data_IF_337559893289
#
_entry.id   IF_337559893289
#
_cell.length_a   1.000
_cell.length_b   1.000
_cell.length_c   1.000
_cell.angle_alpha   90.00
_cell.angle_beta   90.00
_cell.angle_gamma   90.00
#
_symmetry.space_group_name_H-M   'P 1'
#
loop_
_entity.id
_entity.type
_entity.pdbx_description
1 polymer ?
#
# COMPACT_ATOMS: atom_id res chain seq x y z
N UNK A 1 -20.55 -74.69 -3.63
CA UNK A 1 -20.93 -74.74 -2.08
C UNK A 1 -21.06 -75.92 -0.91
N UNK A 2 -20.16 -75.48 0.12
CA UNK A 2 -19.61 -76.13 1.27
C UNK A 2 -18.38 -76.54 0.82
N UNK A 3 -17.65 -76.41 1.52
CA UNK A 3 -17.40 -77.06 3.39
C UNK A 3 -16.39 -76.76 4.18
N UNK A 4 -16.54 -76.58 5.47
CA UNK A 4 -15.82 -75.96 6.65
C UNK A 4 -14.58 -76.65 6.90
N UNK A 5 -13.82 -76.25 7.52
CA UNK A 5 -12.57 -76.55 8.79
C UNK A 5 -10.90 -76.38 8.44
N UNK A 6 -10.25 -76.14 9.22
CA UNK A 6 -10.19 -75.86 10.69
C UNK A 6 -8.63 -75.49 11.38
N UNK A 7 -8.92 -74.19 11.99
CA UNK A 7 -7.72 -74.13 13.75
C UNK A 7 -5.53 -74.31 12.90
N UNK A 8 -5.43 -73.41 13.22
CA UNK A 8 -4.34 -72.62 14.94
C UNK A 8 -3.78 -73.36 15.51
N UNK A 9 -2.35 -72.50 15.77
CA UNK A 9 -1.62 -71.88 15.49
C UNK A 9 -0.47 -72.15 15.95
N UNK A 10 0.59 -71.17 16.25
CA UNK A 10 1.95 -70.79 16.94
C UNK A 10 2.60 -70.20 16.33
N UNK A 11 3.69 -68.54 16.57
CA UNK A 11 5.00 -68.44 17.73
C UNK A 11 5.75 -68.49 17.30
N UNK A 12 6.64 -67.03 17.41
CA UNK A 12 6.35 -66.27 18.69
C UNK A 12 8.26 -65.38 18.61
N UNK A 13 7.99 -64.01 19.24
CA UNK A 13 9.21 -63.55 19.95
C UNK A 13 10.30 -63.47 18.97
N UNK A 14 10.98 -61.68 18.84
CA UNK A 14 11.86 -61.03 19.51
C UNK A 14 13.34 -61.38 19.24
N UNK A 15 14.08 -60.31 19.28
CA UNK A 15 13.99 -58.87 19.69
C UNK A 15 15.55 -57.88 19.38
N UNK A 16 15.47 -56.55 19.10
CA UNK A 16 16.48 -55.90 19.39
C UNK A 16 17.26 -55.60 18.48
N UNK A 17 19.15 -54.84 18.25
CA UNK A 17 18.98 -53.67 19.33
C UNK A 17 19.81 -52.57 18.29
N UNK A 18 20.21 -51.09 19.29
CA UNK A 18 21.27 -50.45 18.58
C UNK A 18 21.95 -50.24 17.52
N UNK A 19 22.05 -49.02 16.97
CA UNK A 19 22.89 -47.63 17.19
C UNK A 19 24.50 -47.75 16.48
N UNK A 20 24.57 -46.56 15.79
CA UNK A 20 25.64 -45.93 15.71
C UNK A 20 25.38 -44.74 14.93
N UNK A 21 26.53 -43.62 15.26
CA UNK A 21 26.52 -42.19 14.63
C UNK A 21 27.68 -41.79 14.34
N UNK A 22 27.74 -41.51 12.93
CA UNK A 22 28.74 -40.39 12.91
C UNK A 22 28.72 -39.35 11.56
N UNK A 23 28.73 -38.34 11.92
CA UNK A 23 29.67 -37.32 10.95
C UNK A 23 29.59 -36.87 9.44
N UNK A 24 28.82 -35.16 9.48
CA UNK A 24 29.54 -34.77 8.01
C UNK A 24 30.56 -35.04 7.59
N UNK A 25 30.29 -34.92 6.03
CA UNK A 25 30.62 -34.01 5.04
C UNK A 25 30.31 -33.99 3.55
N UNK A 26 30.12 -32.79 3.39
CA UNK A 26 29.57 -32.16 1.93
C UNK A 26 30.35 -32.60 0.76
N UNK A 27 29.61 -33.02 -0.33
CA UNK A 27 30.57 -32.85 -1.69
C UNK A 27 29.39 -32.09 -2.79
N UNK A 28 30.11 -31.24 -3.87
CA UNK A 28 29.64 -30.34 -5.12
C UNK A 28 29.09 -31.61 -5.79
N UNK A 29 27.91 -30.82 -6.48
CA UNK A 29 27.35 -31.74 -8.05
C UNK A 29 27.25 -30.00 -8.96
N UNK A 30 28.10 -29.71 -10.00
CA UNK A 30 27.16 -28.95 -10.70
C UNK A 30 26.16 -30.20 -12.01
N UNK A 31 25.75 -29.99 -12.78
CA UNK A 31 26.06 -28.68 -13.72
C UNK A 31 24.68 -28.16 -14.58
N UNK A 32 24.46 -27.66 -15.03
CA UNK A 32 23.33 -27.39 -17.22
C UNK A 32 21.88 -27.02 -15.91
N UNK A 33 21.48 -26.08 -15.90
CA UNK A 33 21.08 -25.18 -17.00
C UNK A 33 20.28 -25.49 -18.35
N UNK A 34 18.76 -24.92 -17.41
CA UNK A 34 17.54 -24.84 -18.55
C UNK A 34 17.02 -23.65 -19.05
N UNK A 35 17.24 -22.34 -19.43
CA UNK A 35 16.48 -20.87 -19.40
C UNK A 35 15.68 -20.13 -19.83
N UNK A 36 14.68 -19.40 -18.59
CA UNK A 36 13.45 -18.56 -19.21
C UNK A 36 13.59 -17.51 -18.63
N UNK A 37 13.30 -16.28 -19.07
CA UNK A 37 13.80 -14.78 -19.26
C UNK A 37 13.22 -13.81 -18.22
N UNK A 38 14.49 -13.50 -17.46
CA UNK A 38 14.89 -12.53 -16.47
C UNK A 38 13.79 -11.17 -16.68
N UNK A 39 12.50 -10.79 -16.52
CA UNK A 39 12.77 -9.17 -16.23
C UNK A 39 13.24 -8.75 -15.46
N UNK A 40 13.62 -7.44 -15.96
CA UNK A 40 14.58 -6.62 -14.30
C UNK A 40 13.72 -6.17 -13.56
N UNK A 41 14.36 -6.39 -12.44
CA UNK A 41 13.65 -5.74 -11.36
C UNK A 41 14.54 -4.42 -10.87
N UNK A 42 13.59 -3.28 -10.82
CA UNK A 42 14.25 -1.84 -10.40
C UNK A 42 14.35 -1.51 -9.21
N UNK A 43 15.73 -2.12 -7.92
CA UNK A 43 15.49 -1.87 -6.71
C UNK A 43 15.73 -0.34 -6.62
N UNK A 44 14.63 0.76 -6.10
CA UNK A 44 14.91 1.55 -5.35
C UNK A 44 15.04 1.76 -3.50
N UNK A 45 16.08 0.62 -3.07
CA UNK A 45 16.33 1.18 -1.80
C UNK A 45 17.20 2.83 -1.52
N UNK A 46 15.68 3.47 -0.80
CA UNK A 46 15.92 4.63 -0.17
C UNK A 46 16.61 4.16 1.43
N UNK A 47 17.60 4.60 1.74
CA UNK A 47 18.22 4.35 3.06
C UNK A 47 19.26 5.05 3.38
N UNK A 48 19.30 5.91 4.34
CA UNK A 48 20.55 7.15 4.13
C UNK A 48 20.45 6.97 5.81
N UNK A 49 21.97 6.54 5.93
CA UNK A 49 22.59 6.30 7.11
C UNK A 49 24.13 7.35 7.75
N UNK A 50 23.92 7.78 8.32
CA UNK A 50 24.53 9.13 9.32
C UNK A 50 24.55 8.88 10.40
N UNK A 51 25.84 8.74 11.08
CA UNK A 51 26.68 8.84 11.82
C UNK A 51 28.06 8.65 11.80
N UNK A 52 28.86 10.04 12.56
CA UNK A 52 30.45 10.39 12.54
C UNK A 52 31.75 9.31 12.60
N UNK A 53 32.94 10.10 12.38
CA UNK A 53 34.39 9.90 13.23
C UNK A 53 34.86 11.07 12.25
N UNK A 54 35.89 11.47 13.43
CA UNK A 54 36.89 12.60 13.68
C UNK A 54 37.84 12.26 13.90
N UNK A 55 39.52 12.75 14.22
CA UNK A 55 39.93 13.24 13.08
C UNK A 55 41.57 12.64 13.04
N UNK A 56 42.73 12.55 12.59
CA UNK A 56 44.06 12.97 12.10
C UNK A 56 44.45 13.11 11.27
N UNK A 57 45.26 14.20 10.76
CA UNK A 57 46.60 14.51 11.08
C UNK A 57 47.66 13.58 10.42
N UNK A 58 48.86 13.40 9.34
CA UNK A 58 49.61 14.69 8.53
C UNK A 58 49.66 14.50 7.16
N UNK A 59 50.43 15.15 6.31
CA UNK A 59 50.68 16.68 6.21
C UNK A 59 51.29 16.99 5.15
N UNK A 60 52.01 18.55 5.00
CA UNK A 60 52.28 19.01 3.89
C UNK A 60 53.31 18.32 2.96
N UNK A 61 52.99 18.62 1.50
CA UNK A 61 54.06 19.00 0.30
C UNK A 61 53.74 19.79 -1.24
N UNK A 62 53.84 20.43 -1.34
CA UNK A 62 53.37 21.55 -2.21
C UNK A 62 53.43 21.77 -3.47
N UNK A 63 52.61 21.27 -4.67
CA UNK A 63 52.50 21.66 -6.29
C UNK A 63 51.57 22.61 -6.71
N UNK A 64 51.36 24.10 -7.11
CA UNK A 64 52.23 24.03 -8.56
C UNK A 64 50.26 24.30 -8.90
N UNK A 65 50.52 25.39 -9.79
CA UNK A 65 49.06 26.21 -10.45
C UNK A 65 48.45 25.35 -10.81
N UNK A 66 47.00 24.78 -10.76
CA UNK A 66 46.51 24.27 -11.71
C UNK A 66 45.15 25.77 -11.69
N UNK A 67 44.67 25.72 -13.09
CA UNK A 67 43.77 26.68 -13.46
C UNK A 67 42.39 26.20 -12.28
N UNK A 68 41.46 26.50 -12.24
CA UNK A 68 39.60 26.63 -11.92
C UNK A 68 39.80 25.92 -12.78
N UNK A 69 39.07 24.30 -12.93
CA UNK A 69 38.86 23.56 -13.84
C UNK A 69 37.52 23.86 -14.56
N UNK A 70 37.53 23.71 -15.96
CA UNK A 70 36.01 23.61 -16.28
C UNK A 70 34.82 23.80 -16.61
N UNK A 71 34.72 22.39 -15.49
CA UNK A 71 33.57 21.56 -15.13
C UNK A 71 33.58 22.19 -13.52
N UNK A 72 34.20 22.19 -12.69
CA UNK A 72 34.17 23.24 -11.62
C UNK A 72 33.29 24.25 -11.32
N UNK A 73 33.85 25.06 -12.50
CA UNK A 73 33.11 26.33 -12.44
C UNK A 73 31.92 26.78 -13.44
N UNK A 74 31.48 25.38 -13.95
CA UNK A 74 30.35 24.95 -14.81
C UNK A 74 29.47 24.51 -13.29
N UNK A 75 29.85 23.60 -13.12
CA UNK A 75 29.02 23.23 -11.74
C UNK A 75 28.75 24.45 -10.47
N UNK A 76 29.61 25.28 -10.21
CA UNK A 76 29.30 26.21 -9.04
C UNK A 76 28.29 27.22 -9.93
N UNK A 77 28.06 27.52 -11.15
CA UNK A 77 27.29 28.56 -12.06
C UNK A 77 25.68 27.25 -11.87
N UNK A 78 26.24 25.88 -11.97
CA UNK A 78 24.58 25.66 -12.56
C UNK A 78 23.82 25.65 -10.67
N UNK A 79 24.42 25.24 -9.94
CA UNK A 79 24.35 25.15 -8.51
C UNK A 79 23.89 26.64 -8.07
N UNK A 80 24.78 27.69 -8.55
CA UNK A 80 23.89 28.98 -8.33
C UNK A 80 22.73 29.56 -8.83
N UNK A 81 22.36 29.15 -10.01
CA UNK A 81 21.30 29.39 -11.07
C UNK A 81 19.90 28.44 -10.38
N UNK A 82 19.90 27.06 -9.53
CA UNK A 82 19.36 26.22 -9.51
C UNK A 82 18.96 26.94 -7.89
N UNK A 83 19.19 27.49 -7.19
CA UNK A 83 19.31 28.30 -6.00
C UNK A 83 18.29 29.59 -6.34
N UNK A 84 18.82 30.01 -7.22
CA UNK A 84 18.22 31.56 -7.51
C UNK A 84 16.46 31.42 -8.22
N UNK A 85 16.32 29.89 -8.61
CA UNK A 85 15.24 29.06 -9.36
C UNK A 85 14.38 28.97 -8.26
N UNK A 86 14.76 28.19 -6.88
CA UNK A 86 13.89 27.70 -5.98
C UNK A 86 13.47 29.15 -4.99
N UNK A 87 14.73 30.05 -5.26
CA UNK A 87 13.94 31.19 -4.36
C UNK A 87 12.78 31.99 -4.72
N UNK A 88 13.19 32.05 -6.25
CA UNK A 88 12.23 32.71 -6.87
C UNK A 88 10.52 32.02 -7.51
N UNK A 89 10.90 30.56 -6.79
CA UNK A 89 9.70 29.93 -6.69
C UNK A 89 8.98 29.88 -5.68
N UNK A 90 9.82 29.93 -4.42
CA UNK A 90 9.41 30.31 -3.13
C UNK A 90 9.09 31.18 -2.73
N UNK A 91 9.43 32.34 -3.47
CA UNK A 91 8.99 33.97 -3.49
C UNK A 91 7.18 33.76 -4.26
N UNK A 92 7.07 33.32 -5.18
CA UNK A 92 5.61 32.91 -6.14
C UNK A 92 4.63 32.69 -4.76
N UNK A 93 5.50 30.96 -4.63
CA UNK A 93 4.28 30.37 -3.82
C UNK A 93 3.67 31.17 -2.80
N UNK A 94 4.67 31.91 -1.58
CA UNK A 94 4.48 33.03 -0.57
C UNK A 94 3.31 33.66 -1.31
N UNK A 95 3.74 34.59 -2.40
CA UNK A 95 2.50 35.62 -3.21
C UNK A 95 1.55 35.36 -3.72
N UNK A 96 1.62 33.92 -4.35
CA UNK A 96 0.39 33.07 -4.18
C UNK A 96 -0.82 32.69 -3.25
N UNK A 97 0.00 33.06 -1.34
CA UNK A 97 -0.56 32.51 -1.02
C UNK A 97 -0.54 30.59 -0.90
N UNK A 98 0.04 30.14 -1.50
CA UNK A 98 -0.17 28.55 -2.20
C UNK A 98 0.91 28.17 -1.08
N UNK A 99 0.59 27.01 -0.44
CA UNK A 99 1.76 26.26 0.17
C UNK A 99 2.58 27.21 1.39
N UNK A 100 1.40 27.92 1.65
CA UNK A 100 1.72 28.64 3.48
C UNK A 100 2.98 27.78 4.15
N UNK A 101 3.96 29.04 3.61
CA UNK A 101 5.09 29.02 5.29
C UNK A 101 5.32 28.95 6.35
N UNK A 102 5.96 27.57 7.34
CA UNK A 102 6.42 27.63 8.07
C UNK A 102 7.94 27.39 8.29
N UNK A 103 8.32 28.01 9.46
CA UNK A 103 9.86 27.92 9.64
C UNK A 103 10.10 27.13 10.34
N UNK A 104 11.68 26.69 10.47
CA UNK A 104 11.99 25.64 10.70
C UNK A 104 11.89 25.88 12.74
N UNK A 105 11.83 26.87 12.95
CA UNK A 105 11.30 26.81 14.54
C UNK A 105 9.88 26.75 15.03
N UNK A 106 9.20 27.18 14.13
CA UNK A 106 7.81 26.72 14.15
C UNK A 106 7.51 24.88 13.78
N UNK A 107 8.33 24.55 12.79
CA UNK A 107 8.31 22.96 12.51
C UNK A 107 9.06 22.07 13.68
N UNK A 108 10.09 22.79 13.94
CA UNK A 108 10.32 22.25 15.07
C UNK A 108 9.43 22.33 16.79
N UNK A 109 9.15 23.29 17.05
CA UNK A 109 7.61 22.98 17.91
C UNK A 109 5.82 22.57 17.63
N UNK A 110 6.34 22.18 16.35
CA UNK A 110 4.80 21.34 16.03
C UNK A 110 5.69 19.96 16.16
N UNK A 111 7.10 19.35 15.79
CA UNK A 111 7.05 18.35 16.06
C UNK A 111 7.27 17.58 17.56
N UNK A 112 7.85 18.97 18.88
CA UNK A 112 7.52 18.35 19.78
C UNK A 112 6.38 18.93 20.18
N UNK A 113 5.25 19.35 20.19
CA UNK A 113 3.60 18.80 21.05
C UNK A 113 3.57 17.55 20.15
N UNK A 114 3.82 16.82 19.33
CA UNK A 114 3.21 15.64 18.74
C UNK A 114 3.85 14.73 19.86
N UNK A 115 2.98 13.46 20.13
CA UNK A 115 3.07 12.59 20.50
C UNK A 115 4.19 10.85 19.95
N UNK A 116 4.98 10.72 21.10
CA UNK A 116 5.92 9.49 20.07
C UNK A 116 5.06 8.46 19.94
N UNK A 117 4.95 7.51 19.10
CA UNK A 117 4.89 6.63 18.05
C UNK A 117 4.57 5.56 19.72
N UNK A 118 3.60 4.61 19.83
CA UNK A 118 3.29 3.92 20.43
C UNK A 118 5.10 2.45 20.04
N UNK A 119 5.54 2.57 21.13
CA UNK A 119 6.73 1.42 21.35
C UNK A 119 6.71 0.52 22.20
N UNK A 120 5.42 -0.61 21.39
CA UNK A 120 4.96 -1.78 21.70
C UNK A 120 6.39 -2.70 21.93
N UNK A 121 6.95 -2.59 23.02
CA UNK A 121 8.10 -3.49 23.30
C UNK A 121 7.21 -4.90 23.69
N UNK A 122 7.49 -6.10 23.44
CA UNK A 122 6.87 -7.40 23.60
C UNK A 122 6.85 -8.02 25.07
N UNK A 123 6.05 -7.66 25.96
CA UNK A 123 6.73 -7.56 27.40
C UNK A 123 7.17 -9.18 27.95
N UNK A 124 8.26 -9.52 28.67
CA UNK A 124 8.44 -11.04 28.94
C UNK A 124 6.98 -11.49 29.20
N UNK A 125 6.57 -11.04 29.74
CA UNK A 125 5.06 -11.56 30.28
C UNK A 125 4.08 -11.62 28.80
N UNK A 126 3.81 -13.40 28.90
CA UNK A 126 3.04 -13.75 28.50
C UNK A 126 1.28 -14.19 28.66
N UNK A 127 0.66 -14.68 28.07
CA UNK A 127 -0.68 -14.99 28.25
C UNK A 127 -0.82 -16.59 28.78
N UNK A 128 -0.94 -16.71 29.96
CA UNK A 128 -1.14 -18.05 30.43
C UNK A 128 -2.08 -18.93 29.23
N UNK A 129 -2.01 -19.85 29.34
CA UNK A 129 -2.78 -21.05 28.49
C UNK A 129 -4.59 -21.22 28.83
N UNK A 130 -5.02 -20.52 29.95
CA UNK A 130 -6.36 -20.31 30.08
C UNK A 130 -6.80 -18.94 29.39
N UNK A 131 -5.84 -17.99 29.58
CA UNK A 131 -6.15 -17.05 28.59
C UNK A 131 -6.66 -16.79 27.32
N UNK A 132 -5.26 -17.33 27.03
CA UNK A 132 -4.98 -18.33 25.61
C UNK A 132 -6.44 -18.85 24.89
N UNK A 133 -6.67 -20.09 25.60
CA UNK A 133 -8.08 -20.65 25.73
C UNK A 133 -9.41 -19.71 25.17
N UNK A 134 -9.70 -18.75 26.18
CA UNK A 134 -10.58 -17.84 26.45
C UNK A 134 -10.54 -17.30 24.98
N UNK A 135 -9.03 -16.98 24.75
CA UNK A 135 -9.39 -15.43 23.31
C UNK A 135 -9.30 -16.39 22.26
N UNK A 136 -8.65 -17.94 21.95
CA UNK A 136 -9.04 -18.52 21.01
C UNK A 136 -10.47 -18.73 20.61
N UNK A 137 -11.08 -18.78 21.97
CA UNK A 137 -13.16 -19.01 21.71
C UNK A 137 -13.78 -17.28 21.02
N UNK A 138 -13.09 -16.51 21.65
CA UNK A 138 -13.30 -15.28 21.14
C UNK A 138 -13.07 -15.25 19.89
N UNK A 139 -11.96 -14.98 19.43
CA UNK A 139 -11.55 -14.94 17.55
C UNK A 139 -11.81 -16.38 17.06
N UNK A 140 -12.67 -17.29 17.20
CA UNK A 140 -13.51 -17.93 16.77
C UNK A 140 -14.70 -17.21 16.30
N UNK A 141 -15.72 -16.99 17.39
CA UNK A 141 -16.58 -15.71 17.31
C UNK A 141 -16.41 -14.98 15.89
N UNK A 142 -15.62 -13.96 16.22
CA UNK A 142 -15.30 -13.29 15.28
C UNK A 142 -14.74 -13.58 13.47
N UNK A 143 -14.23 -15.02 13.64
CA UNK A 143 -14.07 -15.51 12.26
C UNK A 143 -15.52 -16.00 11.76
N UNK A 144 -16.91 -16.60 12.41
CA UNK A 144 -18.02 -16.87 12.39
C UNK A 144 -18.72 -15.63 12.09
N UNK A 145 -18.69 -14.30 12.53
CA UNK A 145 -19.09 -13.08 12.14
C UNK A 145 -19.04 -12.85 10.79
N UNK A 146 -17.87 -12.83 10.77
CA UNK A 146 -16.83 -12.69 9.35
C UNK A 146 -17.50 -13.65 8.24
N UNK A 147 -17.68 -14.92 8.08
CA UNK A 147 -17.84 -15.70 7.50
C UNK A 147 -19.45 -15.51 7.49
N UNK A 148 -20.90 -15.18 8.02
CA UNK A 148 -22.32 -14.89 8.28
C UNK A 148 -21.57 -13.66 7.27
N UNK A 149 -21.16 -12.69 7.48
CA UNK A 149 -21.23 -11.47 6.78
C UNK A 149 -20.71 -11.07 5.15
N UNK A 150 -19.79 -12.37 4.92
CA UNK A 150 -19.63 -12.44 3.61
C UNK A 150 -20.73 -13.44 3.07
N UNK A 151 -21.23 -14.47 3.58
CA UNK A 151 -22.81 -14.83 2.81
C UNK A 151 -24.03 -14.42 2.81
N UNK A 152 -24.03 -13.55 3.77
CA UNK A 152 -25.68 -12.46 3.74
C UNK A 152 -25.67 -11.45 3.05
N UNK A 153 -24.37 -10.85 3.48
CA UNK A 153 -24.45 -9.21 3.17
C UNK A 153 -23.92 -9.33 1.57
N UNK A 154 -23.02 -10.22 1.32
CA UNK A 154 -21.64 -9.72 0.57
C UNK A 154 -22.37 -11.28 -0.84
N UNK A 155 -23.00 -11.72 -0.47
CA UNK A 155 -23.94 -12.26 -1.25
C UNK A 155 -22.80 -13.89 -1.93
N UNK A 156 -21.54 -14.27 -0.80
CA UNK A 156 -21.08 -15.50 -1.15
C UNK A 156 -21.73 -16.62 -0.72
N UNK A 157 -21.20 -17.73 -1.73
CA UNK A 157 -21.78 -19.16 -1.22
C UNK A 157 -21.46 -19.68 -0.28
N UNK A 158 -22.70 -20.20 0.48
CA UNK A 158 -22.77 -20.72 2.00
C UNK A 158 -22.11 -22.31 2.32
N UNK A 159 -20.92 -22.58 1.55
CA UNK A 159 -19.74 -23.60 1.70
C UNK A 159 -20.12 -24.39 3.10
N UNK A 160 -20.21 -23.62 3.92
CA UNK A 160 -20.14 -24.46 5.14
C UNK A 160 -21.75 -24.58 5.94
N UNK A 161 -22.49 -24.37 5.21
CA UNK A 161 -23.91 -24.32 5.67
C UNK A 161 -24.47 -22.96 7.25
N UNK A 162 -23.21 -22.95 7.08
CA UNK A 162 -23.50 -21.80 8.38
C UNK A 162 -24.59 -20.11 8.31
N UNK A 163 -25.19 -20.33 7.64
CA UNK A 163 -25.49 -18.44 7.31
C UNK A 163 -26.85 -18.58 7.93
N UNK A 164 -27.60 -19.43 8.36
CA UNK A 164 -28.45 -19.54 9.49
C UNK A 164 -28.37 -19.48 10.81
N UNK A 165 -27.73 -20.35 11.17
CA UNK A 165 -26.67 -20.53 12.50
C UNK A 165 -27.08 -19.61 13.11
N UNK A 166 -27.25 -19.58 14.20
CA UNK A 166 -27.32 -17.58 15.53
C UNK A 166 -25.75 -18.17 16.30
N UNK A 167 -25.48 -16.71 16.89
CA UNK A 167 -24.60 -17.07 17.54
C UNK A 167 -24.40 -17.52 19.33
N UNK A 168 -25.92 -17.62 19.53
CA UNK A 168 -25.88 -18.64 20.92
C UNK A 168 -26.52 -19.79 20.73
N UNK A 169 -26.03 -20.60 19.42
CA UNK A 169 -25.52 -21.58 19.32
C UNK A 169 -24.21 -22.00 18.94
N UNK A 170 -23.05 -21.12 18.95
CA UNK A 170 -21.78 -21.00 19.17
C UNK A 170 -21.11 -21.58 19.94
N UNK A 171 -21.48 -22.14 20.69
CA UNK A 171 -20.78 -23.09 21.92
C UNK A 171 -19.56 -23.24 21.58
N UNK A 172 -18.95 -23.61 23.17
CA UNK A 172 -17.36 -23.94 22.80
C UNK A 172 -16.86 -25.53 22.43
N UNK A 173 -18.19 -26.35 22.35
CA UNK A 173 -18.55 -27.31 21.70
C UNK A 173 -18.55 -27.21 20.39
N UNK A 174 -19.64 -26.32 19.86
CA UNK A 174 -19.68 -26.05 18.43
C UNK A 174 -18.55 -25.20 17.78
N UNK A 175 -17.60 -24.46 18.26
CA UNK A 175 -16.54 -24.26 17.84
C UNK A 175 -15.24 -25.25 17.80
N UNK A 176 -15.40 -25.85 18.98
CA UNK A 176 -14.53 -27.26 18.78
C UNK A 176 -14.85 -27.90 17.37
N UNK A 177 -15.79 -28.23 17.22
CA UNK A 177 -16.42 -29.02 16.18
C UNK A 177 -16.06 -28.87 14.62
N UNK A 178 -16.23 -27.21 14.45
CA UNK A 178 -15.81 -26.58 13.64
C UNK A 178 -14.27 -26.05 13.11
N UNK A 179 -13.05 -26.59 14.51
CA UNK A 179 -12.02 -26.18 14.38
C UNK A 179 -11.27 -24.80 14.85
N UNK A 180 -12.53 -24.38 15.68
CA UNK A 180 -12.46 -22.68 15.95
C UNK A 180 -12.49 -21.97 14.41
N UNK A 181 -12.83 -22.89 13.37
CA UNK A 181 -12.98 -21.49 12.37
C UNK A 181 -11.71 -21.32 11.47
N UNK A 182 -10.99 -21.79 12.06
CA UNK A 182 -9.39 -21.74 11.25
C UNK A 182 -9.11 -22.00 9.73
N UNK A 183 -9.60 -22.99 9.52
CA UNK A 183 -10.21 -23.26 8.05
C UNK A 183 -10.39 -21.97 7.11
N UNK A 184 -11.24 -21.34 7.47
CA UNK A 184 -11.84 -20.04 6.66
C UNK A 184 -10.82 -18.96 6.34
N UNK A 185 -9.61 -18.74 7.54
CA UNK A 185 -8.47 -18.33 7.03
C UNK A 185 -7.21 -18.95 6.69
N UNK A 186 -7.13 -20.08 7.17
CA UNK A 186 -6.21 -20.42 6.47
C UNK A 186 -6.46 -21.24 4.80
N UNK A 187 -7.67 -21.42 4.44
CA UNK A 187 -8.38 -21.54 2.96
C UNK A 187 -8.49 -20.36 2.04
N UNK A 188 -7.58 -18.87 2.77
CA UNK A 188 -7.55 -17.57 1.97
C UNK A 188 -9.06 -16.70 1.88
N UNK A 189 -10.26 -17.51 2.32
CA UNK A 189 -11.55 -16.91 2.19
C UNK A 189 -12.01 -15.93 3.32
N UNK A 190 -11.33 -15.46 4.31
CA UNK A 190 -10.81 -14.51 5.06
C UNK A 190 -9.74 -13.40 4.20
N UNK A 191 -9.86 -12.06 4.17
CA UNK A 191 -8.55 -11.11 3.74
C UNK A 191 -8.15 -10.57 4.83
N UNK A 192 -8.26 -11.19 5.89
CA UNK A 192 -7.32 -11.22 7.42
C UNK A 192 -7.30 -12.09 8.51
N UNK A 193 -6.18 -11.90 8.95
CA UNK A 193 -6.54 -13.11 10.44
C UNK A 193 -5.78 -12.51 11.71
N UNK A 194 -5.76 -13.12 13.01
CA UNK A 194 -5.33 -12.98 14.14
C UNK A 194 -3.47 -12.94 13.91
N UNK A 195 -2.59 -12.64 14.18
CA UNK A 195 -1.65 -12.90 13.91
C UNK A 195 -0.59 -13.75 15.31
N UNK A 196 -0.28 -14.23 14.64
CA UNK A 196 0.10 -15.70 15.96
C UNK A 196 0.69 -15.06 16.98
N UNK A 197 1.87 -13.99 16.51
CA UNK A 197 2.76 -13.22 17.55
C UNK A 197 2.14 -12.30 18.41
N UNK A 198 1.33 -11.49 17.96
CA UNK A 198 0.33 -10.47 18.96
C UNK A 198 -0.50 -11.36 19.57
N UNK A 199 -0.99 -12.26 19.19
CA UNK A 199 -2.11 -13.30 20.18
C UNK A 199 -1.07 -13.76 21.17
N UNK A 200 -0.24 -13.54 21.65
CA UNK A 200 0.57 -13.98 22.75
C UNK A 200 1.00 -13.03 23.90
N UNK A 201 0.73 -11.76 23.21
CA UNK A 201 1.27 -10.16 24.43
C UNK A 201 -0.26 -9.87 24.67
N UNK A 202 -0.12 -9.47 26.03
CA UNK A 202 -1.46 -9.13 26.80
C UNK A 202 -1.59 -7.71 26.70
N UNK A 203 -0.57 -7.40 26.23
CA UNK A 203 -0.62 -5.44 26.06
C UNK A 203 -1.81 -4.83 25.00
N UNK A 204 -1.82 -6.22 24.10
CA UNK A 204 -2.66 -5.61 22.57
C UNK A 204 -3.81 -5.77 22.78
N UNK A 205 -4.88 -5.36 21.99
CA UNK A 205 -6.19 -5.21 22.27
C UNK A 205 -6.20 -6.05 20.94
N UNK A 206 -7.51 -7.09 20.76
CA UNK A 206 -7.58 -7.56 19.71
C UNK A 206 -7.83 -6.91 18.31
N UNK A 207 -7.93 -5.68 18.35
CA UNK A 207 -8.01 -4.44 16.84
C UNK A 207 -6.74 -4.68 16.69
N UNK A 208 -5.41 -4.68 17.56
CA UNK A 208 -4.35 -4.53 17.16
C UNK A 208 -3.69 -5.82 17.12
N UNK A 209 -4.58 -7.17 17.36
CA UNK A 209 -3.83 -8.22 16.81
C UNK A 209 -4.59 -8.88 15.65
N UNK A 210 -5.59 -8.12 14.99
CA UNK A 210 -6.04 -7.76 13.66
C UNK A 210 -5.02 -7.45 12.34
N UNK A 211 -4.96 -8.08 11.34
CA UNK A 211 -4.07 -8.22 10.51
C UNK A 211 -4.81 -8.72 9.32
N UNK A 212 -4.83 -7.34 8.37
CA UNK A 212 -5.10 -7.72 6.79
C UNK A 212 -3.89 -8.34 6.22
N UNK A 213 -4.68 -9.68 5.45
CA UNK A 213 -3.57 -10.14 4.04
C UNK A 213 -2.78 -9.29 3.01
N UNK A 214 -2.08 -9.69 2.16
CA UNK A 214 -1.87 -8.88 1.52
C UNK A 214 -1.31 -10.18 0.16
N UNK A 215 -2.60 -10.13 -0.68
CA UNK A 215 -2.52 -11.26 -1.34
C UNK A 215 -1.67 -10.50 -2.95
N UNK A 216 -1.10 -11.41 -2.89
CA UNK A 216 0.57 -11.58 -3.90
C UNK A 216 1.65 -10.76 -3.45
N UNK A 217 1.19 -10.33 -2.44
CA UNK A 217 2.57 -9.24 -1.80
C UNK A 217 2.36 -7.92 -2.49
N UNK A 218 0.90 -7.47 -3.15
CA UNK A 218 1.56 -6.53 -3.78
C UNK A 218 0.31 -5.46 -3.67
N UNK A 219 -0.38 -5.85 -2.85
CA UNK A 219 -2.29 -5.09 -2.46
C UNK A 219 -1.69 -3.54 -1.62
N UNK A 220 -0.74 -4.00 -0.71
CA UNK A 220 -0.32 -2.60 0.15
C UNK A 220 1.07 -2.20 0.06
N UNK A 221 1.66 -0.94 -0.14
CA UNK A 221 2.79 -0.70 -0.93
C UNK A 221 3.94 -0.52 0.20
N UNK A 222 3.48 -1.02 1.61
CA UNK A 222 4.89 -1.14 2.58
C UNK A 222 3.45 -1.84 3.98
N UNK A 223 3.24 -2.86 3.47
CA UNK A 223 2.50 -3.96 4.34
C UNK A 223 3.00 -4.50 5.48
N UNK A 224 4.06 -4.94 5.73
CA UNK A 224 5.39 -5.50 6.26
C UNK A 224 5.26 -4.23 7.84
N UNK A 225 5.80 -3.01 7.49
CA UNK A 225 5.10 -1.83 8.06
C UNK A 225 3.88 -1.44 9.06
N UNK A 226 2.88 -1.59 7.82
CA UNK A 226 1.58 -1.42 8.54
C UNK A 226 0.98 -2.18 9.02
N UNK A 227 1.00 -3.62 9.73
CA UNK A 227 0.59 -4.31 10.96
C UNK A 227 1.63 -4.09 12.14
N UNK A 228 2.91 -3.53 11.78
CA UNK A 228 3.83 -3.27 12.72
C UNK A 228 3.78 -2.24 13.58
N UNK A 229 2.88 -0.86 13.39
CA UNK A 229 2.97 -0.06 13.74
C UNK A 229 1.82 -0.20 14.87
N UNK A 230 1.06 -1.29 15.12
CA UNK A 230 0.33 -1.27 15.91
C UNK A 230 -0.53 -0.39 16.89
N UNK A 231 -1.02 0.76 15.98
CA UNK A 231 -1.73 1.58 16.54
C UNK A 231 -3.14 1.00 16.96
N UNK A 232 -3.67 1.61 18.10
CA UNK A 232 -5.28 1.89 18.68
C UNK A 232 -5.67 2.55 17.39
N UNK A 233 -7.49 1.96 17.57
CA UNK A 233 -8.27 2.14 16.45
C UNK A 233 -9.07 3.88 16.78
N UNK A 234 -8.56 4.65 18.12
CA UNK A 234 -8.72 5.48 17.90
C UNK A 234 -7.63 6.38 17.40
N UNK A 235 -6.22 5.95 17.35
CA UNK A 235 -5.02 6.66 16.46
C UNK A 235 -5.35 6.42 15.01
N UNK A 236 -5.84 5.46 14.39
CA UNK A 236 -6.14 5.40 12.78
C UNK A 236 -6.94 5.27 12.77
N UNK A 237 -8.26 5.69 13.12
CA UNK A 237 -9.53 6.79 12.89
C UNK A 237 -9.28 8.31 13.05
N UNK A 238 -8.46 8.52 13.48
CA UNK A 238 -7.58 10.06 13.07
C UNK A 238 -6.53 10.18 12.19
N UNK A 239 -5.80 9.00 12.25
CA UNK A 239 -5.10 9.41 11.12
C UNK A 239 -5.67 8.92 9.68
N UNK A 240 -6.82 8.35 9.57
CA UNK A 240 -7.46 8.42 7.71
C UNK A 240 -8.13 10.00 7.89
N UNK A 241 -8.48 10.50 9.08
CA UNK A 241 -8.69 11.98 8.87
C UNK A 241 -8.03 12.91 8.36
N UNK A 242 -6.96 13.20 9.02
CA UNK A 242 -5.66 13.77 8.98
C UNK A 242 -5.19 13.67 7.62
N UNK A 243 -4.82 12.33 6.93
CA UNK A 243 -4.56 11.93 5.43
C UNK A 243 -5.73 12.88 4.65
N UNK A 244 -7.21 12.81 4.90
CA UNK A 244 -8.07 13.21 4.09
C UNK A 244 -7.91 14.37 3.82
N UNK A 245 -7.27 15.05 5.21
CA UNK A 245 -7.03 17.05 5.13
C UNK A 245 -5.51 17.25 4.37
N UNK A 246 -4.87 16.37 4.74
CA UNK A 246 -3.50 16.23 4.38
C UNK A 246 -3.59 16.58 2.45
N UNK A 247 -4.37 15.66 1.72
CA UNK A 247 -4.06 15.47 0.62
C UNK A 247 -4.92 16.86 0.12
N UNK A 248 -5.69 17.61 0.51
CA UNK A 248 -6.68 18.83 0.69
C UNK A 248 -5.47 19.83 0.16
N UNK A 249 -4.35 19.71 1.69
CA UNK A 249 -3.80 21.01 1.87
C UNK A 249 -2.69 20.66 0.77
N UNK A 250 -2.17 19.46 1.00
CA UNK A 250 -1.12 19.39 0.19
C UNK A 250 -1.27 19.58 -1.92
N UNK A 251 -2.81 19.48 -2.32
CA UNK A 251 -2.88 19.11 -3.37
C UNK A 251 -1.94 20.53 -4.39
N UNK A 252 -1.78 21.14 -4.08
CA UNK A 252 -1.01 22.29 -4.79
C UNK A 252 0.79 21.60 -5.18
N UNK A 253 1.08 21.00 -4.72
CA UNK A 253 2.32 20.10 -5.05
C UNK A 253 2.19 19.60 -6.26
N UNK A 254 0.81 18.73 -6.48
CA UNK A 254 0.85 18.11 -7.91
C UNK A 254 1.45 19.48 -9.00
N UNK A 255 1.56 20.23 -9.35
CA UNK A 255 2.16 21.37 -10.24
C UNK A 255 3.90 20.66 -10.18
N UNK A 256 4.39 20.25 -9.35
CA UNK A 256 6.08 20.43 -8.79
C UNK A 256 6.34 18.95 -9.00
N UNK A 257 5.53 18.09 -8.39
CA UNK A 257 6.04 16.15 -8.86
C UNK A 257 6.96 16.20 -9.97
N UNK A 258 6.78 16.74 -11.06
CA UNK A 258 7.39 16.33 -12.15
C UNK A 258 8.56 16.96 -12.69
N UNK A 259 8.77 17.80 -11.23
CA UNK A 259 10.76 18.43 -11.58
C UNK A 259 11.72 17.32 -10.95
N UNK A 260 12.84 17.12 -11.70
CA UNK A 260 14.01 16.60 -11.80
C UNK A 260 14.09 16.23 -10.34
N UNK A 261 14.83 15.09 -10.30
CA UNK A 261 15.01 14.50 -8.78
C UNK A 261 16.84 13.76 -8.64
N UNK A 262 17.56 14.30 -7.80
CA UNK A 262 17.36 15.03 -7.44
C UNK A 262 17.47 16.33 -7.52
N UNK A 263 17.22 17.50 -6.91
CA UNK A 263 17.12 18.94 -7.44
C UNK A 263 16.76 19.92 -5.94
N UNK A 264 17.85 20.95 -5.63
CA UNK A 264 17.56 21.74 -4.41
C UNK A 264 15.90 22.45 -4.40
N UNK A 265 15.57 22.36 -5.95
CA UNK A 265 13.98 23.40 -6.10
C UNK A 265 13.33 21.77 -5.19
N UNK A 266 13.32 20.94 -5.65
CA UNK A 266 12.63 19.87 -5.33
C UNK A 266 12.44 19.68 -3.66
N UNK A 267 13.85 20.24 -3.45
CA UNK A 267 14.37 19.96 -1.70
C UNK A 267 13.43 20.70 -0.79
N UNK A 268 13.48 22.40 -1.57
CA UNK A 268 12.78 23.30 -1.02
C UNK A 268 11.15 23.01 -1.10
N UNK A 269 10.52 22.62 -2.34
CA UNK A 269 9.15 22.53 -1.94
C UNK A 269 9.10 20.98 -1.15
N UNK A 270 9.57 20.40 -1.18
CA UNK A 270 9.47 19.34 -0.34
C UNK A 270 9.29 19.25 1.12
N UNK A 271 10.64 20.17 1.81
CA UNK A 271 10.62 20.77 3.00
C UNK A 271 9.44 21.52 2.95
N UNK A 272 8.82 22.31 2.37
CA UNK A 272 7.82 23.16 2.30
C UNK A 272 6.49 22.19 2.98
N UNK A 273 6.17 21.09 1.98
CA UNK A 273 5.41 20.29 2.30
C UNK A 273 5.05 19.16 3.60
N UNK A 274 6.17 19.09 3.78
CA UNK A 274 6.48 18.33 5.03
C UNK A 274 6.26 19.37 6.37
N UNK A 275 6.67 20.50 6.42
CA UNK A 275 5.85 21.50 7.21
C UNK A 275 4.80 21.36 7.64
N UNK A 276 4.69 21.40 6.40
CA UNK A 276 2.47 21.84 6.73
C UNK A 276 2.26 20.71 7.03
N UNK A 277 2.61 18.95 6.57
CA UNK A 277 2.23 18.31 7.27
C UNK A 277 2.17 17.84 8.88
N UNK A 278 3.19 18.34 9.02
CA UNK A 278 3.61 18.51 10.72
C UNK A 278 2.79 19.02 11.21
N UNK A 279 2.49 20.43 10.93
CA UNK A 279 1.83 21.42 11.22
C UNK A 279 0.10 20.97 11.08
N UNK A 280 -0.35 20.39 10.20
CA UNK A 280 -2.13 20.02 10.04
C UNK A 280 -2.02 18.72 11.40
N UNK A 281 -1.08 18.09 11.33
CA UNK A 281 -0.72 17.23 13.02
C UNK A 281 -0.79 17.93 14.05
N UNK A 282 -0.37 18.80 14.29
CA UNK A 282 -0.12 18.98 15.49
C UNK A 282 -1.12 20.26 16.44
N UNK A 283 -1.58 20.56 14.76
CA UNK A 283 -2.84 21.79 15.08
C UNK A 283 -4.04 21.59 15.39
N UNK A 284 -4.47 19.93 14.41
CA UNK A 284 -5.47 19.37 14.28
C UNK A 284 -5.90 17.79 14.85
N UNK A 285 -4.87 17.13 15.04
CA UNK A 285 -4.45 15.69 15.00
C UNK A 285 -4.17 15.45 15.99
N UNK A 286 -3.78 15.87 17.29
CA UNK A 286 -2.75 15.54 17.99
C UNK A 286 -2.60 14.24 18.83
N UNK A 287 -3.46 13.33 18.72
CA UNK A 287 -3.18 11.80 19.29
C UNK A 287 -2.46 10.96 17.80
N UNK A 288 -2.32 11.91 16.37
CA UNK A 288 -1.33 11.17 15.54
C UNK A 288 0.19 11.55 16.06
N UNK A 289 0.90 10.50 15.77
CA UNK A 289 2.89 11.31 16.47
C UNK A 289 3.76 11.88 15.20
N UNK A 290 4.60 12.39 15.78
CA UNK A 290 5.69 12.93 14.31
C UNK A 290 5.81 12.10 13.37
N UNK A 291 5.95 10.68 13.61
CA UNK A 291 6.05 9.55 12.97
C UNK A 291 5.48 9.54 11.73
N UNK A 292 3.76 9.28 12.32
CA UNK A 292 2.54 8.78 11.47
C UNK A 292 2.39 10.29 10.60
N UNK A 293 2.71 11.55 10.65
CA UNK A 293 2.81 12.83 9.55
C UNK A 293 3.85 12.68 9.44
N UNK A 294 4.68 11.96 9.00
CA UNK A 294 5.65 11.77 8.42
C UNK A 294 5.45 10.93 7.21
N UNK A 295 4.77 9.59 6.95
CA UNK A 295 4.35 8.67 6.47
C UNK A 295 2.99 9.06 5.97
N UNK A 296 2.04 9.74 6.16
CA UNK A 296 0.86 10.44 5.55
C UNK A 296 1.57 11.40 4.64
N UNK A 297 2.33 12.36 5.06
CA UNK A 297 3.22 12.74 4.36
C UNK A 297 4.00 12.41 2.76
N UNK A 298 4.65 11.51 3.23
CA UNK A 298 5.11 10.65 2.32
C UNK A 298 4.36 9.59 1.30
N UNK A 299 3.46 8.97 1.58
CA UNK A 299 2.33 8.72 1.20
C UNK A 299 1.54 9.21 0.23
N UNK A 300 0.87 10.61 0.65
CA UNK A 300 0.66 11.97 -0.05
C UNK A 300 1.13 11.95 -1.40
N UNK A 301 2.74 12.17 -1.15
CA UNK A 301 3.50 12.49 -2.80
C UNK A 301 3.70 10.98 -3.53
N UNK A 302 3.62 9.87 -2.84
CA UNK A 302 4.21 8.65 -3.84
C UNK A 302 2.45 8.36 -4.25
N UNK A 303 1.22 8.72 -3.81
CA UNK A 303 -0.08 9.27 -4.21
C UNK A 303 -0.12 9.97 -5.39
N UNK A 304 -0.07 11.17 -5.07
CA UNK A 304 -0.45 11.89 -6.09
C UNK A 304 0.68 11.86 -7.25
N UNK A 305 1.88 11.54 -6.83
CA UNK A 305 2.85 11.23 -7.77
C UNK A 305 2.55 9.99 -9.15
N UNK A 306 2.05 9.02 -8.38
CA UNK A 306 1.56 7.95 -9.23
C UNK A 306 0.50 7.96 -10.45
N UNK A 307 -0.48 9.44 -10.11
CA UNK A 307 -1.31 9.68 -10.59
C UNK A 307 -0.57 11.07 -11.43
N UNK A 308 0.12 11.54 -11.01
CA UNK A 308 0.93 12.24 -11.74
C UNK A 308 1.47 11.53 -13.34
N UNK A 309 2.67 10.43 -13.22
CA UNK A 309 2.75 9.80 -13.90
C UNK A 309 2.09 8.49 -14.54
N UNK A 310 1.38 7.75 -14.20
CA UNK A 310 -0.07 6.98 -14.61
C UNK A 310 -1.15 7.45 -15.68
N UNK A 311 -1.97 8.72 -14.75
CA UNK A 311 -3.36 9.51 -15.26
C UNK A 311 -3.20 10.49 -15.52
N UNK A 312 -2.44 11.58 -15.09
CA UNK A 312 -2.35 12.60 -15.79
C UNK A 312 -2.71 12.99 -17.02
N UNK A 313 -2.93 13.59 -17.79
CA UNK A 313 -3.25 13.63 -19.37
C UNK A 313 -3.66 12.68 -20.41
N UNK A 314 -3.30 11.18 -19.97
CA UNK A 314 -3.59 10.49 -20.49
C UNK A 314 -5.56 10.15 -20.74
N UNK A 315 -6.44 10.22 -20.29
CA UNK A 315 -7.74 10.55 -20.23
C UNK A 315 -7.83 11.54 -21.90
N UNK A 316 -7.05 12.72 -21.81
CA UNK A 316 -7.17 13.50 -23.01
C UNK A 316 -6.25 12.40 -24.09
N UNK A 317 -5.55 12.07 -24.12
CA UNK A 317 -4.86 11.40 -24.79
C UNK A 317 -5.80 10.00 -25.90
N UNK A 318 -6.40 9.40 -24.53
CA UNK A 318 -7.25 8.33 -25.08
C UNK A 318 -8.54 9.10 -26.15
N UNK A 319 -9.45 9.99 -25.08
CA UNK A 319 -9.89 11.16 -26.05
C UNK A 319 -9.91 11.47 -27.24
N UNK A 320 -8.88 11.84 -27.51
CA UNK A 320 -8.00 12.69 -28.40
C UNK A 320 -7.86 11.26 -29.87
N UNK A 321 -7.72 10.27 -29.33
CA UNK A 321 -7.57 8.73 -30.07
C UNK A 321 -8.65 8.56 -30.36
N UNK A 322 -9.54 8.48 -29.56
CA UNK A 322 -11.08 7.98 -29.62
C UNK A 322 -11.92 8.48 -30.50
N UNK A 323 -11.36 10.06 -30.79
CA UNK A 323 -12.41 11.05 -31.82
C UNK A 323 -12.20 10.46 -32.55
N UNK A 324 -10.81 10.42 -33.22
CA UNK A 324 -10.12 10.09 -34.91
C UNK A 324 -10.72 8.38 -34.76
N UNK A 325 -10.35 7.72 -34.36
CA UNK A 325 -10.51 6.10 -34.64
C UNK A 325 -12.30 6.17 -34.92
N UNK A 326 -13.08 7.11 -34.13
CA UNK A 326 -14.81 7.07 -34.13
C UNK A 326 -15.30 7.65 -35.34
N UNK A 327 -14.85 9.13 -35.42
CA UNK A 327 -15.36 9.95 -36.30
C UNK A 327 -14.88 10.23 -37.80
N UNK A 328 -13.47 9.54 -37.56
CA UNK A 328 -12.48 9.39 -39.14
C UNK A 328 -12.33 8.21 -39.27
N UNK A 329 -12.84 7.37 -38.85
CA UNK A 329 -12.26 5.95 -39.04
C UNK A 329 -11.15 5.59 -39.42
N UNK A 330 -10.30 6.29 -38.40
CA UNK A 330 -8.83 6.05 -38.59
C UNK A 330 -8.22 4.80 -37.66
N UNK A 331 -7.24 4.07 -37.99
CA UNK A 331 -6.84 2.87 -37.34
C UNK A 331 -5.89 3.80 -36.10
N UNK A 332 -5.54 2.83 -35.07
CA UNK A 332 -5.21 3.29 -33.58
C UNK A 332 -3.61 4.16 -33.96
N UNK A 333 -2.95 3.17 -34.41
CA UNK A 333 -1.78 4.03 -34.78
C UNK A 333 -1.63 5.20 -35.82
N UNK A 334 -2.39 5.35 -36.64
CA UNK A 334 -2.84 6.76 -36.99
C UNK A 334 -3.29 7.88 -36.49
N UNK A 335 -3.99 7.66 -35.44
CA UNK A 335 -4.85 8.28 -34.46
C UNK A 335 -3.49 8.63 -33.23
N UNK A 336 -3.06 8.12 -33.16
CA UNK A 336 -1.82 7.99 -32.54
C UNK A 336 -0.72 9.29 -32.93
N UNK A 337 -0.11 8.44 -34.07
CA UNK A 337 0.24 9.53 -34.78
C UNK A 337 -0.22 11.18 -34.91
N UNK A 338 -0.98 11.13 -35.11
CA UNK A 338 -1.55 12.25 -34.99
C UNK A 338 -1.91 13.54 -33.78
N UNK A 339 -1.90 12.68 -32.94
CA UNK A 339 -1.97 12.89 -31.39
C UNK A 339 -1.02 13.08 -30.78
N UNK A 340 0.14 12.56 -30.95
CA UNK A 340 0.92 12.74 -30.68
C UNK A 340 2.02 13.81 -31.45
N UNK A 341 1.53 14.09 -32.43
CA UNK A 341 2.16 15.55 -33.44
C UNK A 341 1.12 16.64 -32.85
N UNK A 342 -0.07 16.68 -32.17
CA UNK A 342 -0.70 17.55 -31.78
C UNK A 342 0.89 18.97 -30.96
N UNK A 343 0.88 17.96 -29.66
CA UNK A 343 1.97 18.15 -28.72
C UNK A 343 0.98 18.93 -27.58
N UNK A 344 0.14 18.24 -27.38
CA UNK A 344 -0.82 18.84 -26.30
C UNK A 344 -0.72 18.43 -24.85
N UNK A 345 0.01 17.21 -25.14
CA UNK A 345 0.15 15.96 -23.51
C UNK A 345 1.09 15.94 -23.25
N UNK A 346 2.23 16.63 -23.09
CA UNK A 346 3.61 16.61 -22.67
C UNK A 346 4.59 15.46 -21.48
N UNK A 347 3.25 15.38 -20.68
CA UNK A 347 3.89 14.28 -19.82
C UNK A 347 2.99 12.59 -20.33
N UNK A 348 2.91 12.68 -21.54
CA UNK A 348 2.59 11.47 -22.62
C UNK A 348 2.98 11.26 -23.97
N UNK A 349 3.80 12.66 -23.89
CA UNK A 349 4.67 12.41 -25.42
C UNK A 349 5.60 11.65 -25.45
N UNK A 350 6.66 11.46 -24.51
CA UNK A 350 7.46 10.48 -24.77
C UNK A 350 6.95 9.05 -24.35
N UNK A 351 6.13 8.78 -23.83
CA UNK A 351 5.12 7.20 -23.87
C UNK A 351 4.56 6.85 -25.01
N UNK A 352 3.90 8.28 -25.67
CA UNK A 352 3.54 7.83 -27.28
C UNK A 352 4.86 7.93 -28.12
N UNK A 353 5.79 8.63 -28.53
CA UNK A 353 6.66 8.50 -29.38
C UNK A 353 7.05 7.10 -28.94
N UNK A 354 7.79 6.73 -27.82
CA UNK A 354 8.27 4.84 -27.48
C UNK A 354 7.20 4.00 -28.13
N UNK A 355 5.64 4.31 -28.01
CA UNK A 355 5.01 3.41 -28.60
C UNK A 355 4.85 3.45 -30.06
N UNK A 356 5.08 4.47 -30.58
CA UNK A 356 5.33 4.65 -31.95
C UNK A 356 6.41 3.91 -32.69
N UNK A 357 7.34 4.15 -32.01
CA UNK A 357 8.62 3.32 -32.02
C UNK A 357 8.60 2.01 -32.10
N UNK A 358 8.15 1.44 -31.11
CA UNK A 358 7.86 0.18 -30.20
C UNK A 358 6.71 -1.15 -30.07
N UNK A 359 6.93 -1.67 -31.25
CA UNK A 359 5.44 -2.56 -31.46
C UNK A 359 4.98 -3.51 -30.38
N UNK A 360 5.85 -3.75 -29.29
CA UNK A 360 4.98 -4.35 -28.21
C UNK A 360 4.40 -3.07 -26.68
N UNK A 361 5.61 -2.10 -27.06
CA UNK A 361 4.52 -0.96 -26.45
C UNK A 361 3.11 -0.27 -26.94
N UNK A 362 3.28 -0.44 -28.60
CA UNK A 362 2.13 -0.05 -29.28
C UNK A 362 0.73 -1.16 -28.68
N UNK A 363 1.50 -2.19 -28.92
CA UNK A 363 -0.01 -3.28 -27.92
C UNK A 363 -0.14 -3.17 -26.92
N UNK A 364 0.43 -3.02 -26.08
CA UNK A 364 0.08 -2.81 -24.48
C UNK A 364 -1.20 -1.32 -24.57
N UNK A 365 -0.10 -0.19 -24.95
CA UNK A 365 -1.25 0.98 -25.09
C UNK A 365 -2.00 1.12 -26.09
N UNK A 366 -2.49 0.40 -27.08
CA UNK A 366 -4.02 -0.01 -27.58
C UNK A 366 -4.58 -1.37 -26.64
N UNK A 367 -4.10 -1.95 -26.12
CA UNK A 367 -5.08 -2.89 -24.90
C UNK A 367 -5.41 -1.75 -24.12
N UNK A 368 -5.03 -0.96 -23.18
CA UNK A 368 -5.00 -0.18 -22.40
C UNK A 368 -6.21 0.54 -23.59
N UNK A 369 -6.15 1.20 -24.24
CA UNK A 369 -7.52 2.47 -24.61
C UNK A 369 -8.33 1.33 -24.98
N UNK A 370 -8.16 -0.02 -26.04
CA UNK A 370 -9.87 -0.57 -25.94
C UNK A 370 -10.17 -0.98 -24.73
N UNK A 371 -9.85 -1.61 -23.76
CA UNK A 371 -10.54 -1.07 -22.09
C UNK A 371 -11.26 -0.48 -21.65
N UNK A 372 -10.88 0.82 -21.77
CA UNK A 372 -10.72 1.95 -21.60
C UNK A 372 -12.15 2.13 -22.51
N UNK A 373 -12.33 2.56 -23.67
CA UNK A 373 -13.13 2.67 -24.43
C UNK A 373 -14.00 1.71 -24.64
N UNK A 374 -14.16 0.62 -23.72
CA UNK A 374 -15.05 -1.03 -24.22
C UNK A 374 -16.36 -0.20 -23.93
N UNK A 375 -16.94 0.71 -22.82
CA UNK A 375 -18.18 1.05 -22.51
C UNK A 375 -18.89 2.43 -23.53
N UNK A 376 -18.32 2.33 -24.58
CA UNK A 376 -18.88 3.83 -24.71
C UNK A 376 -19.44 3.62 -26.27
N UNK A 377 -20.46 3.40 -26.12
CA UNK A 377 -21.58 3.25 -27.18
C UNK A 377 -21.94 4.02 -28.77
N UNK A 378 -22.42 3.87 -29.84
CA UNK A 378 -22.35 5.09 -30.70
C UNK A 378 -22.97 6.17 -30.38
N UNK A 379 -24.22 6.16 -29.85
CA UNK A 379 -24.92 7.01 -29.13
C UNK A 379 -24.36 7.88 -27.77
N UNK A 380 -23.22 7.75 -27.06
CA UNK A 380 -22.72 8.07 -26.63
C UNK A 380 -21.89 9.62 -26.97
N UNK A 381 -22.04 10.85 -26.41
CA UNK A 381 -21.85 12.13 -27.05
C UNK A 381 -20.38 12.39 -26.58
N UNK A 382 -20.13 13.10 -26.90
CA UNK A 382 -18.02 13.42 -26.52
C UNK A 382 -17.97 13.92 -25.38
N UNK A 383 -18.48 14.73 -24.57
CA UNK A 383 -18.23 14.49 -22.93
C UNK A 383 -19.10 13.45 -22.16
N UNK A 384 -20.04 12.63 -22.57
CA UNK A 384 -20.05 11.17 -22.05
C UNK A 384 -18.94 10.07 -22.10
N UNK A 385 -18.43 9.95 -23.40
CA UNK A 385 -17.09 9.41 -23.54
C UNK A 385 -16.08 9.51 -22.93
N UNK A 386 -15.58 10.81 -22.85
CA UNK A 386 -14.89 11.69 -22.05
C UNK A 386 -14.93 11.33 -20.69
N UNK A 387 -15.69 11.49 -20.11
CA UNK A 387 -16.55 10.62 -18.41
C UNK A 387 -15.86 9.55 -18.45
N UNK A 388 -16.35 8.28 -19.56
CA UNK A 388 -16.22 6.87 -19.49
C UNK A 388 -14.69 6.58 -19.49
N UNK A 389 -13.78 7.20 -20.59
CA UNK A 389 -12.56 6.88 -20.93
C UNK A 389 -12.01 7.25 -19.37
N UNK A 390 -11.59 8.50 -18.76
CA UNK A 390 -11.45 9.01 -17.23
C UNK A 390 -11.87 8.05 -16.34
N UNK A 391 -12.75 7.32 -16.29
CA UNK A 391 -13.57 6.03 -15.51
C UNK A 391 -12.83 4.47 -15.78
N UNK A 392 -12.43 4.44 -17.09
CA UNK A 392 -11.98 3.51 -17.70
C UNK A 392 -10.53 3.21 -17.11
N UNK A 393 -9.79 4.41 -17.66
CA UNK A 393 -8.35 4.79 -16.97
C UNK A 393 -8.25 4.07 -15.21
N UNK A 394 -8.61 4.73 -13.99
CA UNK A 394 -8.99 4.83 -12.76
C UNK A 394 -9.41 3.48 -12.82
N UNK A 395 -10.23 2.57 -13.37
CA UNK A 395 -10.09 1.44 -13.33
C UNK A 395 -9.26 0.26 -13.75
N UNK A 396 -8.60 0.35 -14.68
CA UNK A 396 -7.39 -0.35 -15.10
C UNK A 396 -5.95 -0.45 -14.68
N UNK A 397 -5.56 0.02 -14.11
CA UNK A 397 -4.53 0.42 -13.26
C UNK A 397 -4.57 0.46 -11.42
N UNK A 398 -3.91 -0.71 -11.01
CA UNK A 398 -4.16 -1.04 -9.74
C UNK A 398 -3.15 0.35 -9.09
N UNK A 399 -3.80 0.78 -8.70
CA UNK A 399 -2.73 2.07 -7.64
C UNK A 399 -2.34 1.25 -6.28
N UNK A 400 -1.28 1.19 -6.12
CA UNK A 400 -1.02 0.87 -4.71
C UNK A 400 -1.93 1.22 -3.32
N UNK A 401 -2.01 0.48 -2.39
CA UNK A 401 -3.28 0.76 -1.29
C UNK A 401 -1.90 1.15 0.09
N UNK A 402 -2.34 2.83 0.12
CA UNK A 402 -1.32 2.72 1.51
C UNK A 402 -2.22 2.49 3.13
N UNK A 403 -1.44 3.52 3.85
CA UNK A 403 -1.06 2.77 5.10
C UNK A 403 -3.01 3.36 5.39
N UNK A 404 -3.68 4.28 4.60
CA UNK A 404 -5.03 4.54 5.12
C UNK A 404 -6.40 4.07 4.81
N UNK A 405 -5.84 3.30 3.26
CA UNK A 405 -6.48 2.31 2.44
C UNK A 405 -6.59 0.88 3.34
N UNK A 406 -5.51 0.60 4.54
CA UNK A 406 -5.37 -0.42 5.09
C UNK A 406 -6.26 0.04 6.46
N UNK A 407 -5.79 0.93 6.86
CA UNK A 407 -6.89 1.17 8.33
C UNK A 407 -8.23 1.54 7.83
N UNK A 408 -8.65 1.79 6.46
CA UNK A 408 -10.18 1.69 6.42
C UNK A 408 -10.94 0.81 6.15
N UNK A 409 -10.19 -0.47 5.49
CA UNK A 409 -10.21 -1.77 5.41
C UNK A 409 -9.94 -2.47 6.65
N UNK A 410 -9.40 -2.74 7.71
CA UNK A 410 -9.28 -2.62 9.28
C UNK A 410 -10.36 -2.37 9.99
N UNK A 411 -10.79 -1.09 10.25
CA UNK A 411 -11.83 -0.32 10.84
C UNK A 411 -13.39 -1.23 10.64
N UNK A 412 -13.13 -1.11 8.89
CA UNK A 412 -14.65 -1.87 8.35
C UNK A 412 -14.76 -3.49 9.04
N UNK A 413 -13.69 -4.06 8.81
CA UNK A 413 -13.63 -5.83 9.53
C UNK A 413 -13.98 -5.75 10.98
N UNK A 414 -13.00 -4.91 11.28
CA UNK A 414 -12.86 -4.62 13.28
C UNK A 414 -14.44 -4.34 13.65
N UNK A 415 -15.51 -3.50 13.02
CA UNK A 415 -16.71 -3.44 13.36
C UNK A 415 -17.36 -4.76 12.78
N UNK A 416 -17.27 -5.27 11.56
CA UNK A 416 -18.26 -6.23 11.23
C UNK A 416 -18.01 -7.46 12.21
N UNK A 417 -17.23 -7.95 12.69
CA UNK A 417 -16.68 -8.80 13.61
C UNK A 417 -16.79 -8.40 15.13
N UNK A 418 -17.45 -7.40 15.10
CA UNK A 418 -17.87 -7.17 16.06
C UNK A 418 -16.53 -6.74 17.29
N UNK A 419 -15.47 -6.27 17.23
CA UNK A 419 -14.41 -6.18 18.13
C UNK A 419 -14.39 -4.45 18.18
N UNK A 420 -14.66 -4.02 17.13
CA UNK A 420 -15.67 -2.31 17.24
C UNK A 420 -17.01 -2.33 17.03
N UNK A 421 -17.64 -1.21 17.79
CA UNK A 421 -19.20 -0.89 17.83
C UNK A 421 -19.43 -0.83 16.53
N UNK A 422 -20.48 -0.28 16.11
CA UNK A 422 -20.92 -0.33 14.68
C UNK A 422 -21.11 1.53 14.32
N UNK A 423 -20.62 1.83 13.48
CA UNK A 423 -20.78 3.00 13.10
C UNK A 423 -22.23 3.39 13.45
N UNK A 424 -22.22 4.29 13.59
CA UNK A 424 -23.15 5.28 14.74
C UNK A 424 -24.41 5.89 13.46
N UNK A 425 -23.72 6.01 12.51
CA UNK A 425 -24.79 6.19 10.97
C UNK A 425 -25.43 5.41 10.48
N UNK A 426 -25.53 4.09 10.83
CA UNK A 426 -26.05 3.05 10.21
C UNK A 426 -27.57 2.85 11.24
N UNK A 427 -27.95 3.55 12.42
CA UNK A 427 -29.22 3.42 13.03
C UNK A 427 -29.89 4.76 12.32
N UNK A 428 -30.17 5.13 11.69
CA UNK A 428 -30.49 5.83 11.14
C UNK A 428 -31.42 5.82 10.06
N UNK A 429 -30.95 4.66 9.20
CA UNK A 429 -31.80 4.14 8.10
C UNK A 429 -32.77 2.77 9.04
N UNK A 430 -32.46 2.10 9.58
CA UNK A 430 -32.92 1.13 9.60
C UNK A 430 -34.68 1.57 10.74
N UNK A 431 -34.47 2.84 11.01
CA UNK A 431 -35.36 3.70 11.65
C UNK A 431 -36.49 4.18 11.01
N UNK A 432 -36.38 4.11 9.53
CA UNK A 432 -37.71 5.40 9.10
C UNK A 432 -38.69 4.43 8.80
N UNK A 433 -38.23 2.52 8.08
CA UNK A 433 -39.13 1.83 7.53
C UNK A 433 -39.66 1.40 7.86
N UNK A 434 -39.89 0.98 9.68
CA UNK A 434 -40.73 0.38 10.29
C UNK A 434 -41.46 1.57 11.27
N UNK A 435 -42.14 2.09 10.72
CA UNK A 435 -42.82 3.33 11.82
C UNK A 435 -43.78 4.46 11.08
N UNK A 436 -45.13 3.43 10.87
CA UNK A 436 -46.40 4.09 11.22
C UNK A 436 -46.67 4.43 9.39
#
# INVERSE_FOLDING_TARGET
MHQKKATVPSGGSAQDSEESAAKHRTKKARTVSSGETSMVEADTSLGGDMAHGHPAEEADTPKDFQKPDSDETAHAKEESEEVKEAELLIQNLNDLGTGEHVSDDDFNAYFDQLPSMPRIYPDAVKLTSQELDKQVVHHALCRFRSYRHKVKEEGKDDTLGLKDVSEDECDRQFHKKWGYFKQIEENWTLDWYFHPVYCKDPSLSDYQRLVLRNYGGTEYARWCDYHEFLCSHVIEEEYANYCEELFKRLQWMEGYLDARRPSYKWDCISSRGAFQAMKIAATTFPKISASLAYYGYHECIASMGYDSFWFKELDGVYFEIWRRVTQRMMSFREALEEVYNLDRFPLRQHRMKVALEDGYIMGRMKSEYCACTAAITPEVKEDGAKALIAEGIRKQINKPKYYVEYIRKKIHIARVIGILPPHEGLKQQCNQDSGE
#
